data_IF_746264242864
#
_entry.id   IF_746264242864
#
_cell.length_a   1.000
_cell.length_b   1.000
_cell.length_c   1.000
_cell.angle_alpha   90.00
_cell.angle_beta   90.00
_cell.angle_gamma   90.00
#
_symmetry.space_group_name_H-M   'P 1'
#
loop_
_entity.id
_entity.type
_entity.pdbx_description
1 polymer ?
#
# COMPACT_ATOMS: atom_id res chain seq x y z
N UNK A 1 16.13 16.45 24.20
CA UNK A 1 14.99 15.69 23.89
C UNK A 1 16.12 14.82 22.89
N UNK A 2 15.50 13.32 23.06
CA UNK A 2 15.81 12.69 22.00
C UNK A 2 15.38 11.63 20.94
N UNK A 3 15.08 11.61 20.09
CA UNK A 3 14.91 11.10 18.81
C UNK A 3 15.17 9.91 18.53
N UNK A 4 13.84 8.90 18.77
CA UNK A 4 14.23 7.35 17.67
C UNK A 4 13.86 7.39 16.18
N UNK A 5 14.54 6.70 15.88
CA UNK A 5 14.65 7.10 14.22
C UNK A 5 14.64 5.62 13.72
N UNK A 6 13.10 5.40 12.78
CA UNK A 6 13.37 4.18 11.93
C UNK A 6 14.20 4.38 10.57
N UNK A 7 15.09 3.18 10.62
CA UNK A 7 15.67 3.02 9.24
C UNK A 7 14.65 3.04 7.79
N UNK A 8 14.54 3.47 7.00
CA UNK A 8 13.72 3.35 6.12
C UNK A 8 14.27 2.41 5.30
N UNK A 9 13.18 1.01 4.54
CA UNK A 9 13.20 0.14 3.88
C UNK A 9 13.60 0.55 2.51
N UNK A 10 14.83 0.10 2.04
CA UNK A 10 15.09 0.16 0.41
C UNK A 10 14.08 -0.07 -0.20
N UNK A 11 13.39 -1.07 0.05
CA UNK A 11 12.30 -1.10 -1.28
C UNK A 11 11.11 0.21 -1.45
N UNK A 12 11.55 1.20 -0.49
CA UNK A 12 10.79 2.47 -0.57
C UNK A 12 10.80 3.03 -1.69
N UNK A 13 11.75 3.07 -2.58
CA UNK A 13 12.15 3.30 -4.08
C UNK A 13 10.79 3.00 -4.77
N UNK A 14 10.76 2.11 -4.54
CA UNK A 14 9.56 1.23 -5.14
C UNK A 14 7.86 1.63 -5.12
N UNK A 15 7.97 1.63 -3.75
CA UNK A 15 6.75 2.10 -3.11
C UNK A 15 7.17 2.76 -1.69
N UNK A 16 6.49 4.03 -1.83
CA UNK A 16 6.41 4.75 -0.37
C UNK A 16 5.66 4.35 0.74
N UNK A 17 4.66 3.55 0.13
CA UNK A 17 3.20 3.10 1.15
C UNK A 17 2.99 4.12 1.96
N UNK A 18 3.15 3.59 3.36
CA UNK A 18 2.27 4.26 4.62
C UNK A 18 3.34 5.15 4.90
N UNK A 19 4.47 4.98 4.83
CA UNK A 19 5.74 5.85 5.03
C UNK A 19 5.43 7.63 5.23
N UNK A 20 4.87 8.59 4.33
CA UNK A 20 3.87 9.26 4.24
C UNK A 20 3.26 9.61 6.02
N UNK A 21 2.48 8.25 6.40
CA UNK A 21 1.67 8.52 7.26
C UNK A 21 2.45 8.66 8.77
N UNK A 22 3.08 7.47 8.86
CA UNK A 22 4.33 7.37 9.73
C UNK A 22 5.76 7.40 9.69
N UNK A 23 6.16 9.29 9.85
CA UNK A 23 7.65 9.44 9.51
C UNK A 23 8.65 8.67 10.28
N UNK A 24 9.40 8.82 9.88
CA UNK A 24 11.08 7.79 10.20
C UNK A 24 11.53 8.65 11.63
N UNK A 25 10.95 9.73 12.24
CA UNK A 25 11.51 10.40 13.44
C UNK A 25 10.55 10.41 14.26
N UNK A 26 10.56 10.20 15.74
CA UNK A 26 9.94 10.68 16.71
C UNK A 26 10.51 11.13 17.89
N UNK A 27 9.83 12.02 18.32
CA UNK A 27 10.56 12.89 19.34
C UNK A 27 10.11 12.06 20.79
N UNK A 28 10.87 11.38 21.30
CA UNK A 28 10.54 10.67 22.52
C UNK A 28 10.62 11.73 23.83
N UNK A 29 10.14 12.02 24.38
CA UNK A 29 9.71 12.80 25.57
C UNK A 29 9.50 12.24 26.89
N UNK A 30 9.64 12.11 27.69
CA UNK A 30 9.35 12.07 29.09
C UNK A 30 7.85 11.85 29.87
N UNK A 31 7.03 12.68 28.90
CA UNK A 31 5.68 13.02 28.70
C UNK A 31 4.79 12.47 27.57
N UNK A 32 5.40 11.97 26.49
CA UNK A 32 5.18 11.86 25.26
C UNK A 32 4.47 10.40 25.52
N UNK A 33 3.09 9.76 25.73
CA UNK A 33 2.27 8.60 24.79
C UNK A 33 3.40 8.28 23.71
N UNK A 34 3.11 7.04 23.31
CA UNK A 34 3.29 6.72 22.02
C UNK A 34 2.03 7.11 20.80
N UNK A 35 1.09 7.66 21.24
CA UNK A 35 0.48 8.21 20.73
C UNK A 35 0.02 9.29 20.63
N UNK A 36 -0.11 10.17 21.62
CA UNK A 36 0.03 11.59 21.42
C UNK A 36 0.43 12.69 20.67
N UNK A 37 2.25 12.12 20.12
CA UNK A 37 3.04 12.30 19.11
C UNK A 37 2.85 12.25 17.71
N UNK A 38 2.17 10.92 17.51
CA UNK A 38 1.39 10.43 16.81
C UNK A 38 0.59 11.33 15.73
N UNK A 39 -0.68 11.95 16.72
CA UNK A 39 -1.81 12.73 16.23
C UNK A 39 -1.19 14.08 16.33
N UNK A 40 -0.42 14.60 16.75
CA UNK A 40 0.08 15.57 16.62
C UNK A 40 1.08 16.23 15.11
N UNK A 41 1.67 15.07 14.94
CA UNK A 41 3.03 15.64 13.49
C UNK A 41 2.14 15.06 12.70
N UNK A 42 1.03 14.38 12.61
CA UNK A 42 0.94 13.36 11.33
C UNK A 42 -0.33 13.48 10.96
N UNK A 43 -1.75 14.96 11.12
CA UNK A 43 -3.12 15.42 10.46
C UNK A 43 -2.32 15.67 8.81
N UNK A 44 -1.50 14.56 8.06
CA UNK A 44 -1.49 14.50 7.04
C UNK A 44 -3.31 14.22 6.50
N UNK A 45 -3.56 15.43 5.61
CA UNK A 45 -4.79 15.11 5.10
C UNK A 45 -5.60 14.34 4.83
N UNK A 46 -6.21 14.05 5.60
CA UNK A 46 -6.97 12.11 5.05
C UNK A 46 -7.25 12.17 3.18
N UNK A 47 -7.45 13.01 2.91
CA UNK A 47 -7.62 13.64 0.99
C UNK A 47 -6.36 13.24 0.40
N UNK A 48 -5.12 13.53 0.80
CA UNK A 48 -3.77 12.66 0.69
C UNK A 48 -3.59 11.20 0.81
N UNK A 49 -4.28 10.69 2.17
CA UNK A 49 -4.40 9.07 2.44
C UNK A 49 -4.96 8.57 1.37
N UNK A 50 -6.44 9.24 1.03
CA UNK A 50 -7.22 8.52 -0.07
C UNK A 50 -6.76 8.22 -1.58
N UNK A 51 -5.87 9.45 -1.98
CA UNK A 51 -5.49 9.37 -3.20
C UNK A 51 -4.15 8.65 -3.51
N UNK A 52 -3.34 8.39 -2.10
CA UNK A 52 -1.88 7.98 -2.45
C UNK A 52 -1.36 8.69 -3.01
N UNK A 53 0.24 8.10 -3.16
CA UNK A 53 1.24 9.14 -3.74
C UNK A 53 1.26 8.65 -5.32
N UNK A 54 2.24 9.42 -5.93
CA UNK A 54 2.47 9.55 -7.02
C UNK A 54 4.08 8.84 -7.01
N UNK A 55 4.45 7.42 -6.98
CA UNK A 55 5.41 6.58 -7.15
C UNK A 55 5.61 5.38 -7.91
N UNK A 56 6.53 5.30 -8.03
CA UNK A 56 6.52 4.22 -8.69
C UNK A 56 5.73 2.99 -9.13
N UNK A 57 5.04 3.07 -7.92
CA UNK A 57 3.84 1.48 -7.91
C UNK A 57 2.61 2.15 -8.73
N UNK A 58 2.08 3.62 -8.40
CA UNK A 58 1.45 4.30 -9.09
C UNK A 58 1.77 4.26 -10.56
N UNK A 59 2.66 4.83 -10.65
CA UNK A 59 3.13 4.27 -12.37
C UNK A 59 2.87 3.67 -13.29
N UNK A 60 3.24 2.28 -12.65
CA UNK A 60 3.30 1.00 -12.65
C UNK A 60 1.90 0.50 -13.12
N UNK A 61 1.02 0.44 -11.80
CA UNK A 61 -0.10 -0.25 -11.72
C UNK A 61 -1.31 0.99 -12.54
N UNK A 62 -1.48 1.76 -12.76
CA UNK A 62 -1.93 3.25 -13.91
C UNK A 62 -1.51 3.10 -14.95
N UNK A 63 -0.25 3.34 -15.34
CA UNK A 63 0.16 4.08 -16.49
C UNK A 63 0.90 2.96 -17.66
N UNK A 64 1.23 1.71 -16.80
CA UNK A 64 2.06 0.34 -17.73
C UNK A 64 0.85 -0.28 -18.55
N UNK A 65 -0.22 -0.24 -18.09
CA UNK A 65 -1.22 -0.78 -19.18
C UNK A 65 -1.80 -0.19 -19.86
N UNK A 66 -1.87 1.34 -19.55
CA UNK A 66 -2.03 2.41 -21.19
C UNK A 66 -0.90 2.30 -21.98
N UNK A 67 -0.13 1.75 -21.87
CA UNK A 67 1.26 2.04 -22.62
C UNK A 67 1.21 0.72 -23.33
N UNK A 68 0.68 -0.57 -22.81
CA UNK A 68 0.51 -1.75 -23.20
C UNK A 68 -0.44 -1.73 -23.84
N UNK A 69 -1.65 -0.91 -23.85
CA UNK A 69 -2.67 -0.81 -24.59
C UNK A 69 -1.93 0.49 -26.30
N UNK A 70 -1.44 0.80 -26.20
CA UNK A 70 -0.63 1.48 -26.87
C UNK A 70 0.13 1.29 -28.11
N UNK A 71 0.65 -0.07 -27.71
CA UNK A 71 1.27 -0.81 -28.31
C UNK A 71 0.70 -2.00 -28.97
N UNK A 72 -0.37 -2.10 -28.48
CA UNK A 72 -0.71 -3.37 -28.65
C UNK A 72 -2.51 -3.44 -29.63
N UNK A 73 -2.94 -2.44 -28.89
CA UNK A 73 -4.78 -1.86 -29.85
C UNK A 73 -4.44 -2.10 -31.07
N UNK A 74 -3.10 -1.68 -32.29
CA UNK A 74 -3.14 -2.48 -33.73
C UNK A 74 -2.65 -3.33 -34.09
N UNK A 75 -2.04 -4.13 -33.26
CA UNK A 75 -0.91 -5.33 -33.75
C UNK A 75 -1.92 -6.38 -34.42
N UNK A 76 -3.59 -6.17 -34.29
CA UNK A 76 -4.23 -7.14 -34.64
C UNK A 76 -5.74 -6.77 -35.63
N UNK A 77 -5.20 -5.15 -35.46
CA UNK A 77 -6.49 -4.57 -36.18
C UNK A 77 -6.10 -4.23 -37.81
N UNK A 78 -4.44 -3.56 -37.82
CA UNK A 78 -4.02 -2.68 -38.83
C UNK A 78 -4.06 -3.43 -40.44
N UNK A 79 -3.99 -4.99 -40.46
CA UNK A 79 -3.73 -5.22 -41.58
C UNK A 79 -5.48 -5.95 -42.16
N UNK A 80 -6.64 -5.81 -40.90
CA UNK A 80 -7.96 -5.61 -41.52
C UNK A 80 -8.46 -4.38 -41.57
N UNK A 81 -8.23 -3.23 -41.18
CA UNK A 81 -8.09 -1.99 -41.49
C UNK A 81 -7.56 -1.51 -42.73
N UNK A 82 -6.67 -1.89 -43.33
CA UNK A 82 -5.75 -2.11 -45.02
C UNK A 82 -6.12 -3.46 -45.57
N UNK A 83 -7.84 -3.87 -45.04
CA UNK A 83 -7.90 -5.17 -46.43
C UNK A 83 -7.18 -6.09 -46.47
N UNK A 84 -5.49 -6.43 -45.98
CA UNK A 84 -4.83 -7.25 -46.38
C UNK A 84 -4.49 -8.48 -45.19
N UNK A 85 -5.25 -8.66 -44.37
CA UNK A 85 -5.79 -10.28 -43.84
C UNK A 85 -5.46 -10.89 -44.34
N UNK A 86 -5.95 -11.24 -45.70
CA UNK A 86 -6.67 -12.51 -46.52
C UNK A 86 -5.29 -12.52 -47.15
N UNK A 87 -4.17 -11.75 -47.34
CA UNK A 87 -2.96 -12.03 -47.77
C UNK A 87 -2.06 -12.96 -46.94
N UNK A 88 -2.00 -12.35 -46.12
CA UNK A 88 -1.22 -13.05 -44.75
C UNK A 88 -1.89 -14.23 -44.45
N UNK A 89 -3.03 -14.42 -44.86
CA UNK A 89 -3.24 -16.10 -44.20
C UNK A 89 -3.49 -17.35 -45.59
N UNK A 90 -3.09 -16.80 -46.88
CA UNK A 90 -2.60 -17.33 -48.26
C UNK A 90 -1.33 -17.48 -47.87
N UNK A 91 -0.32 -17.12 -47.09
CA UNK A 91 0.94 -17.82 -46.32
C UNK A 91 1.22 -19.61 -45.64
N UNK A 92 -0.41 -19.74 -45.63
CA UNK A 92 -0.38 -20.85 -44.25
C UNK A 92 -0.01 -20.34 -42.69
N UNK A 93 0.09 -19.66 -42.35
CA UNK A 93 0.05 -19.03 -41.29
C UNK A 93 -1.15 -19.28 -40.27
N UNK A 94 -1.38 -19.77 -39.39
CA UNK A 94 -2.64 -19.57 -38.76
C UNK A 94 -2.58 -18.19 -38.20
N UNK A 95 -3.77 -17.25 -37.87
CA UNK A 95 -3.78 -16.31 -37.53
C UNK A 95 -3.01 -16.03 -35.60
N UNK A 96 -3.61 -17.67 -35.24
CA UNK A 96 -3.17 -17.30 -33.79
C UNK A 96 -1.74 -17.60 -33.92
N UNK A 97 -1.20 -17.89 -34.90
CA UNK A 97 0.32 -18.32 -34.49
C UNK A 97 0.94 -16.81 -34.66
N UNK A 98 0.51 -16.21 -35.81
CA UNK A 98 1.05 -14.69 -36.03
C UNK A 98 0.65 -13.60 -35.28
N UNK A 99 -0.79 -13.48 -34.66
CA UNK A 99 -0.66 -13.04 -33.63
C UNK A 99 -0.11 -13.07 -32.35
N UNK A 100 0.58 -14.32 -31.51
CA UNK A 100 1.02 -14.81 -30.89
C UNK A 100 2.63 -14.47 -30.84
N UNK A 101 3.31 -14.54 -32.02
CA UNK A 101 4.60 -14.07 -32.08
C UNK A 101 4.69 -12.70 -32.01
N UNK A 102 3.41 -11.48 -32.58
CA UNK A 102 3.72 -10.44 -32.35
C UNK A 102 3.28 -9.83 -30.68
N UNK A 103 2.30 -10.66 -30.23
CA UNK A 103 2.48 -10.25 -28.60
C UNK A 103 3.71 -10.63 -27.87
N UNK A 104 3.41 -11.67 -28.23
CA UNK A 104 4.88 -12.18 -27.54
C UNK A 104 6.33 -10.94 -27.63
N UNK A 105 6.52 -10.48 -29.42
CA UNK A 105 7.16 -8.95 -29.24
C UNK A 105 7.42 -8.37 -28.05
N UNK A 106 6.09 -7.67 -28.37
CA UNK A 106 5.61 -6.87 -27.39
C UNK A 106 5.62 -6.92 -25.80
N UNK A 107 5.35 -8.02 -24.92
CA UNK A 107 5.49 -8.57 -24.03
C UNK A 107 7.09 -8.79 -23.73
N UNK A 108 7.98 -9.82 -24.51
CA UNK A 108 8.96 -9.23 -24.18
C UNK A 108 10.00 -7.80 -24.43
N UNK A 109 9.60 -6.85 -25.18
CA UNK A 109 9.92 -5.24 -25.08
C UNK A 109 9.49 -4.41 -23.50
N UNK A 110 8.03 -4.47 -23.33
CA UNK A 110 7.76 -3.90 -22.39
C UNK A 110 8.13 -4.24 -21.05
N UNK A 111 8.07 -6.19 -20.97
CA UNK A 111 8.78 -6.55 -19.82
C UNK A 111 10.51 -6.22 -19.47
N UNK A 112 11.09 -6.76 -20.54
CA UNK A 112 12.43 -5.93 -20.34
C UNK A 112 13.08 -4.87 -19.93
N UNK A 113 11.87 -4.00 -20.52
CA UNK A 113 12.11 -2.65 -20.12
C UNK A 113 12.00 -2.23 -18.49
N UNK A 114 10.60 -2.02 -18.43
CA UNK A 114 10.43 -2.22 -16.81
C UNK A 114 11.40 -3.24 -16.24
N UNK A 115 11.94 -4.28 -16.13
CA UNK A 115 12.88 -5.04 -15.33
C UNK A 115 14.48 -3.92 -15.62
N UNK A 116 14.96 -3.43 -16.69
CA UNK A 116 15.69 -2.97 -16.69
C UNK A 116 15.80 -1.92 -15.82
N UNK A 117 14.94 -1.23 -15.48
CA UNK A 117 14.44 0.00 -14.70
C UNK A 117 14.19 -0.39 -13.20
N UNK A 118 13.49 -1.35 -12.53
CA UNK A 118 13.87 -1.96 -11.90
C UNK A 118 14.98 -2.59 -10.80
N UNK A 119 15.88 -2.87 -11.73
CA UNK A 119 17.89 -3.33 -11.65
C UNK A 119 17.87 -2.03 -11.23
N UNK A 120 18.35 -1.51 -12.57
CA UNK A 120 18.50 0.09 -12.18
C UNK A 120 18.74 0.04 -10.72
N UNK A 121 17.21 0.69 -10.32
CA UNK A 121 17.01 1.72 -8.93
C UNK A 121 17.54 0.37 -7.94
N UNK A 122 17.07 -0.81 -7.94
CA UNK A 122 16.83 -1.96 -7.09
C UNK A 122 18.87 -2.26 -6.89
N UNK A 123 19.69 -1.91 -7.80
CA UNK A 123 21.30 -1.48 -7.25
C UNK A 123 21.30 -0.32 -6.97
N UNK A 124 20.66 0.83 -6.80
CA UNK A 124 21.32 2.13 -6.74
C UNK A 124 20.82 1.99 -4.82
N UNK A 125 19.41 1.37 -4.80
CA UNK A 125 19.33 1.91 -3.61
C UNK A 125 19.45 0.51 -2.71
N UNK A 126 20.77 -0.43 -3.11
CA UNK A 126 21.39 -1.70 -2.18
C UNK A 126 20.14 -2.42 -2.38
N UNK A 127 18.16 -2.88 -2.52
CA UNK A 127 17.71 -3.42 -1.77
C UNK A 127 18.21 -5.00 -2.30
N UNK A 128 18.24 -4.98 -4.04
CA UNK A 128 19.53 -6.34 -3.89
C UNK A 128 19.94 -7.16 -3.37
N UNK A 129 20.46 -6.27 -2.54
CA UNK A 129 21.42 -7.03 -1.80
C UNK A 129 21.16 -7.02 -0.24
N UNK A 130 20.54 -6.28 0.56
CA UNK A 130 19.78 -6.41 1.82
C UNK A 130 18.30 -6.64 1.89
N UNK A 131 17.47 -6.81 0.56
CA UNK A 131 16.08 -7.34 1.01
C UNK A 131 15.84 -8.33 -0.57
N UNK A 132 16.94 -9.19 -0.70
CA UNK A 132 16.89 -10.25 -1.85
C UNK A 132 15.58 -10.65 -2.16
N UNK A 133 14.77 -10.97 -0.87
CA UNK A 133 13.78 -11.84 -1.04
C UNK A 133 12.73 -11.30 -1.70
N UNK A 134 12.28 -9.94 -0.80
CA UNK A 134 11.26 -8.98 -0.88
C UNK A 134 11.96 -8.70 -2.84
N UNK A 135 12.40 -8.22 -2.96
CA UNK A 135 12.93 -7.85 -4.19
C UNK A 135 12.65 -8.94 -5.45
N UNK A 136 12.99 -10.20 -5.42
CA UNK A 136 12.69 -11.16 -5.94
C UNK A 136 11.36 -11.42 -6.49
N UNK A 137 10.29 -11.03 -5.01
CA UNK A 137 8.96 -10.69 -5.01
C UNK A 137 8.55 -10.05 -5.99
N UNK A 138 9.13 -8.43 -5.81
CA UNK A 138 8.58 -7.71 -6.67
C UNK A 138 8.56 -8.14 -7.99
N UNK A 139 10.20 -8.50 -8.55
CA UNK A 139 9.91 -9.00 -10.19
C UNK A 139 9.18 -10.10 -10.72
N UNK A 140 9.38 -10.88 -9.79
CA UNK A 140 7.70 -11.86 -10.02
C UNK A 140 6.10 -11.16 -9.64
N UNK A 141 6.13 -10.53 -9.60
CA UNK A 141 5.00 -9.62 -9.69
C UNK A 141 4.55 -8.89 -10.58
N UNK A 142 5.33 -8.28 -10.66
CA UNK A 142 5.92 -7.20 -12.07
C UNK A 142 5.40 -8.49 -13.31
N UNK A 143 6.33 -9.39 -13.54
CA UNK A 143 5.86 -10.12 -14.72
C UNK A 143 4.51 -10.84 -15.08
N UNK A 144 4.10 -10.63 -13.50
CA UNK A 144 2.57 -11.69 -13.59
C UNK A 144 1.73 -10.82 -13.82
N UNK A 145 1.59 -9.13 -13.15
CA UNK A 145 1.13 -8.49 -13.55
C UNK A 145 0.84 -8.02 -15.10
N UNK A 146 2.03 -7.36 -15.46
CA UNK A 146 2.40 -7.25 -17.39
C UNK A 146 1.39 -8.79 -17.64
N UNK A 147 1.76 -9.56 -17.78
CA UNK A 147 1.07 -11.19 -18.21
C UNK A 147 -0.77 -10.93 -18.11
N UNK A 148 -0.88 -10.32 -16.80
CA UNK A 148 -2.75 -9.58 -17.05
C UNK A 148 -3.11 -8.92 -17.80
N UNK A 149 -2.22 -7.97 -18.09
CA UNK A 149 -3.18 -7.12 -19.06
C UNK A 149 -2.91 -8.29 -20.66
N UNK A 150 -1.94 -8.59 -20.73
CA UNK A 150 -1.27 -8.90 -22.02
C UNK A 150 -2.60 -10.19 -22.60
N UNK A 151 -2.94 -11.42 -21.79
CA UNK A 151 -3.92 -12.24 -21.83
C UNK A 151 -5.09 -11.76 -22.14
N UNK A 152 -5.98 -11.02 -21.56
CA UNK A 152 -7.50 -10.25 -22.12
C UNK A 152 -6.99 -9.35 -23.68
N UNK A 153 -5.71 -8.66 -23.33
CA UNK A 153 -5.74 -7.98 -24.94
C UNK A 153 -5.23 -8.78 -25.99
N UNK A 154 -4.88 -10.08 -25.98
CA UNK A 154 -4.54 -11.36 -26.64
C UNK A 154 -5.93 -11.51 -27.46
N UNK A 155 -6.49 -11.65 -26.51
CA UNK A 155 -8.54 -12.39 -26.57
C UNK A 155 -8.78 -11.00 -27.44
N UNK A 156 -9.25 -10.05 -27.05
CA UNK A 156 -9.61 -8.83 -27.70
C UNK A 156 -8.91 -8.44 -29.10
N UNK A 157 -7.58 -8.86 -29.49
CA UNK A 157 -6.75 -8.45 -30.60
C UNK A 157 -7.44 -10.01 -31.50
N UNK A 158 -7.84 -11.02 -30.81
CA UNK A 158 -8.21 -12.40 -32.09
C UNK A 158 -9.54 -11.81 -32.10
N UNK A 159 -10.48 -11.72 -31.10
CA UNK A 159 -11.73 -11.56 -31.62
C UNK A 159 -12.24 -10.76 -31.88
N UNK A 160 -11.71 -9.65 -32.09
CA UNK A 160 -12.30 -7.77 -32.50
C UNK A 160 -11.82 -7.95 -34.00
N UNK A 161 -12.83 -6.88 -33.95
CA UNK A 161 -13.22 -6.61 -35.57
C UNK A 161 -12.15 -5.54 -36.13
N UNK A 162 -11.57 -4.66 -35.65
CA UNK A 162 -10.44 -3.82 -36.21
C UNK A 162 -10.11 -2.76 -34.70
N UNK A 163 -8.95 -1.66 -35.41
CA UNK A 163 -8.41 -1.29 -34.66
C UNK A 163 -9.12 -0.43 -33.58
N UNK A 164 -10.22 0.13 -34.22
CA UNK A 164 -10.57 0.92 -33.43
C UNK A 164 -11.40 0.42 -32.21
N UNK A 165 -12.17 -0.89 -32.71
CA UNK A 165 -12.91 -1.82 -31.68
C UNK A 165 -11.94 -2.39 -30.63
N UNK A 166 -10.60 -2.34 -31.27
CA UNK A 166 -9.81 -3.07 -30.16
C UNK A 166 -9.13 -2.12 -29.18
N UNK A 167 -8.84 -0.85 -29.35
CA UNK A 167 -8.26 0.28 -29.05
C UNK A 167 -9.57 0.47 -27.62
N UNK A 168 -11.56 0.59 -28.24
CA UNK A 168 -12.18 1.08 -27.47
C UNK A 168 -12.36 -0.20 -26.16
N UNK A 169 -12.26 -1.26 -26.75
CA UNK A 169 -12.85 -2.14 -25.57
C UNK A 169 -11.24 -2.72 -24.88
N UNK A 170 -10.02 -2.17 -25.08
CA UNK A 170 -8.79 -2.19 -24.27
C UNK A 170 -8.83 -1.03 -23.14
N UNK A 171 -9.55 0.03 -23.74
CA UNK A 171 -9.26 0.93 -22.87
C UNK A 171 -10.75 1.16 -21.91
N UNK A 172 -11.89 0.79 -22.15
CA UNK A 172 -12.69 0.38 -21.52
C UNK A 172 -12.23 -0.74 -20.32
N UNK A 173 -11.96 -1.81 -20.54
CA UNK A 173 -11.39 -2.80 -19.87
C UNK A 173 -10.41 -2.35 -18.64
N UNK A 174 -9.40 -1.22 -19.18
CA UNK A 174 -8.35 -0.54 -18.23
C UNK A 174 -9.10 0.43 -17.29
N UNK A 175 -10.35 0.98 -18.00
CA UNK A 175 -11.43 2.23 -17.08
C UNK A 175 -11.46 1.08 -16.08
N UNK A 176 -12.72 0.16 -16.49
CA UNK A 176 -13.02 -0.73 -15.36
C UNK A 176 -12.63 -1.20 -14.35
N UNK A 177 -11.84 -1.66 -14.55
CA UNK A 177 -10.62 -2.55 -13.59
C UNK A 177 -9.82 -1.59 -12.81
N UNK A 178 -9.31 -0.46 -13.13
CA UNK A 178 -8.48 0.64 -12.68
C UNK A 178 -8.97 1.56 -11.98
N UNK A 179 -10.32 1.48 -12.49
CA UNK A 179 -11.09 2.82 -11.88
C UNK A 179 -12.39 2.96 -11.32
N UNK A 180 -13.20 2.20 -12.34
CA UNK A 180 -14.85 1.85 -11.57
C UNK A 180 -14.72 0.66 -10.45
N UNK A 181 -14.49 -0.56 -10.93
CA UNK A 181 -13.97 -1.95 -10.03
C UNK A 181 -13.58 -1.08 -8.16
N UNK A 182 -12.62 -0.45 -8.43
CA UNK A 182 -11.89 -0.06 -6.96
C UNK A 182 -12.58 0.94 -6.68
N UNK A 183 -13.17 2.24 -7.00
CA UNK A 183 -14.27 3.23 -6.66
C UNK A 183 -14.89 2.81 -6.15
N UNK A 184 -15.96 1.61 -6.84
CA UNK A 184 -17.19 1.23 -6.61
C UNK A 184 -17.47 0.57 -5.56
N UNK A 185 -16.10 -0.41 -4.93
CA UNK A 185 -15.92 -1.12 -3.97
C UNK A 185 -15.53 -0.60 -2.52
N UNK A 186 -14.59 0.97 -2.58
CA UNK A 186 -14.45 2.02 -1.92
C UNK A 186 -15.81 2.24 -1.50
N UNK A 187 -16.71 2.64 -2.56
CA UNK A 187 -17.88 3.46 -1.85
C UNK A 187 -19.03 2.56 -1.50
N UNK A 188 -19.20 1.38 -1.99
CA UNK A 188 -19.69 0.42 -0.93
C UNK A 188 -19.43 -0.03 -0.01
N UNK A 189 -18.40 -0.55 0.11
CA UNK A 189 -17.75 -0.47 1.44
C UNK A 189 -17.62 0.62 2.79
N UNK A 190 -17.63 1.95 2.37
CA UNK A 190 -18.04 2.99 3.14
C UNK A 190 -19.22 2.89 3.06
N UNK A 191 -19.79 2.81 2.92
CA UNK A 191 -21.71 2.91 2.84
C UNK A 191 -22.07 1.62 3.66
N UNK A 192 -21.42 0.67 3.78
CA UNK A 192 -22.15 -0.78 5.05
C UNK A 192 -21.05 -0.84 6.19
N UNK A 193 -20.54 -0.39 5.70
CA UNK A 193 -19.12 -0.14 6.96
C UNK A 193 -18.51 1.63 7.52
N UNK A 194 -19.58 2.19 7.84
CA UNK A 194 -19.12 3.41 8.16
C UNK A 194 -18.11 3.91 9.30
N UNK A 195 -17.32 3.44 8.92
CA UNK A 195 -16.46 3.93 10.38
C UNK A 195 -15.44 5.21 10.04
N UNK A 196 -15.90 5.92 10.98
CA UNK A 196 -14.53 7.58 11.25
C UNK A 196 -13.38 6.33 12.49
N UNK A 197 -12.63 6.01 11.53
CA UNK A 197 -11.51 5.21 12.87
C UNK A 197 -10.80 6.39 13.22
N UNK A 198 -10.79 7.37 13.02
CA UNK A 198 -10.09 8.54 13.55
C UNK A 198 -11.33 8.79 15.14
N UNK A 199 -12.27 9.34 14.89
CA UNK A 199 -13.22 9.74 15.93
C UNK A 199 -13.36 8.68 17.01
N UNK A 200 -13.56 7.57 16.08
CA UNK A 200 -14.44 6.46 16.98
C UNK A 200 -12.62 6.23 17.61
N UNK A 201 -11.89 5.80 17.06
CA UNK A 201 -10.57 5.52 18.32
C UNK A 201 -10.30 6.26 19.02
N UNK A 202 -10.42 7.75 18.89
CA UNK A 202 -10.15 9.24 19.70
C UNK A 202 -11.03 8.76 20.73
N UNK A 203 -12.00 8.89 20.36
CA UNK A 203 -13.29 9.01 21.31
C UNK A 203 -13.24 7.78 22.66
N UNK A 204 -13.04 6.48 21.99
CA UNK A 204 -12.58 5.21 22.59
C UNK A 204 -11.88 5.37 23.92
N UNK A 205 -10.30 5.81 23.32
CA UNK A 205 -9.19 6.26 23.60
C UNK A 205 -9.45 7.51 25.20
N UNK A 206 -10.74 8.53 24.84
CA UNK A 206 -10.99 9.11 25.51
C UNK A 206 -11.42 8.75 26.80
N UNK A 207 -12.11 7.76 26.56
CA UNK A 207 -13.40 6.97 27.24
C UNK A 207 -12.62 6.37 28.17
N UNK A 208 -11.92 5.45 27.70
CA UNK A 208 -10.64 4.56 28.54
C UNK A 208 -9.69 5.43 29.18
N UNK A 209 -9.53 6.59 29.14
CA UNK A 209 -8.38 7.36 29.73
C UNK A 209 -8.99 8.04 30.70
N UNK A 210 -10.16 8.23 30.68
CA UNK A 210 -11.10 8.97 31.02
C UNK A 210 -11.84 7.83 32.68
N UNK A 211 -12.05 6.83 32.13
CA UNK A 211 -12.36 5.45 33.29
C UNK A 211 -11.25 5.51 34.09
N UNK A 212 -9.92 4.85 33.72
CA UNK A 212 -8.23 5.16 34.86
C UNK A 212 -8.01 6.35 35.06
N UNK A 213 -8.26 7.88 34.82
CA UNK A 213 -8.35 8.41 35.79
C UNK A 213 -9.18 8.76 37.11
N UNK A 214 -10.42 8.05 36.93
CA UNK A 214 -11.36 7.89 37.74
C UNK A 214 -11.17 6.66 38.80
N UNK A 215 -10.49 5.89 38.52
CA UNK A 215 -10.20 4.70 39.43
C UNK A 215 -9.28 5.57 40.67
N UNK A 216 -10.21 4.67 41.96
CA UNK A 216 -9.34 4.49 43.00
C UNK A 216 -7.24 4.56 43.07
N UNK A 217 -6.77 5.46 43.86
CA UNK A 217 -5.04 5.34 43.48
C UNK A 217 -4.60 4.28 44.14
N UNK A 218 -4.97 3.32 44.59
CA UNK A 218 -4.78 1.68 45.26
C UNK A 218 -5.11 0.68 43.96
N UNK A 219 -6.12 1.05 43.58
CA UNK A 219 -6.76 0.25 42.42
C UNK A 219 -5.64 0.69 41.30
N UNK A 220 -5.28 1.62 40.98
CA UNK A 220 -4.37 1.99 39.76
C UNK A 220 -2.73 1.70 39.99
N UNK A 221 -1.93 1.65 41.91
CA UNK A 221 -0.99 0.90 41.97
C UNK A 221 -1.08 -0.69 41.80
N UNK A 222 -2.25 -1.34 42.49
CA UNK A 222 -2.04 -2.64 42.09
C UNK A 222 -2.65 -3.24 40.20
N UNK A 223 -3.46 -2.22 39.82
CA UNK A 223 -3.21 -2.59 38.55
C UNK A 223 -1.98 -2.40 37.74
N UNK A 224 -1.10 -1.62 38.17
CA UNK A 224 0.36 -1.18 37.72
C UNK A 224 1.32 -2.18 38.24
N UNK A 225 1.01 -2.72 39.45
CA UNK A 225 2.59 -3.61 39.90
C UNK A 225 2.25 -4.79 39.04
N UNK A 226 0.68 -5.30 38.55
CA UNK A 226 0.56 -6.29 37.68
C UNK A 226 0.66 -6.35 36.52
N UNK A 227 0.57 -5.46 36.21
CA UNK A 227 1.06 -5.36 34.70
C UNK A 227 3.01 -5.34 34.64
N UNK A 228 3.62 -4.25 35.17
CA UNK A 228 4.63 -4.27 35.65
C UNK A 228 5.86 -4.64 36.95
N UNK A 229 5.93 -6.57 36.61
CA UNK A 229 6.52 -6.88 37.79
C UNK A 229 7.40 -6.72 38.39
N UNK A 230 8.36 -5.33 37.42
CA UNK A 230 9.43 -5.09 37.76
C UNK A 230 9.62 -3.66 38.92
N UNK A 231 8.36 -3.43 38.58
CA UNK A 231 8.56 -2.39 39.77
C UNK A 231 8.22 -2.80 41.48
N UNK A 232 8.11 -3.95 41.65
CA UNK A 232 7.76 -4.10 42.66
C UNK A 232 8.92 -4.33 43.55
N UNK A 233 10.19 -4.30 42.88
CA UNK A 233 11.47 -4.76 43.29
C UNK A 233 11.80 -3.18 43.87
N UNK A 234 11.18 -1.85 43.12
CA UNK A 234 11.44 -0.34 43.17
C UNK A 234 10.50 0.13 44.61
N UNK A 235 11.25 1.08 44.90
CA UNK A 235 10.72 2.15 45.77
C UNK A 235 9.10 2.19 46.16
N UNK A 236 8.44 2.49 44.37
CA UNK A 236 7.58 2.60 44.55
C UNK A 236 6.28 1.63 44.58
N UNK A 237 7.09 0.57 44.97
CA UNK A 237 5.97 -0.96 45.71
C UNK A 237 5.52 -0.63 47.38
N UNK A 238 6.12 0.01 47.84
CA UNK A 238 6.07 0.36 49.77
C UNK A 238 6.31 1.67 49.78
N UNK A 239 5.84 2.69 49.17
CA UNK A 239 5.43 3.88 49.23
C UNK A 239 4.16 4.34 49.82
N UNK A 240 3.31 4.52 50.18
CA UNK A 240 2.01 4.99 50.60
C UNK A 240 1.54 6.17 50.15
N UNK A 241 2.59 6.95 49.85
CA UNK A 241 2.08 8.45 49.60
C UNK A 241 2.77 8.44 48.08
N UNK A 242 1.76 8.16 47.34
CA UNK A 242 1.83 8.38 45.40
C UNK A 242 1.78 9.91 45.56
N UNK A 243 2.79 10.41 44.68
CA UNK A 243 2.41 12.03 44.39
C UNK A 243 2.10 11.55 43.31
N UNK A 244 1.04 12.69 42.72
CA UNK A 244 -0.27 12.81 41.43
C UNK A 244 0.91 12.60 40.50
N UNK A 245 2.00 13.14 40.11
CA UNK A 245 2.81 13.62 39.10
C UNK A 245 3.29 11.94 38.52
N UNK A 246 3.93 11.08 39.44
CA UNK A 246 4.09 9.22 39.44
C UNK A 246 2.89 8.79 39.09
N UNK A 247 1.30 8.72 39.91
CA UNK A 247 0.58 8.57 39.25
C UNK A 247 0.05 8.94 37.78
N UNK A 248 0.01 9.93 37.16
CA UNK A 248 0.07 10.47 35.69
C UNK A 248 0.69 9.74 34.83
N UNK A 249 2.10 9.63 35.38
CA UNK A 249 3.20 8.74 34.36
C UNK A 249 2.73 7.29 34.16
N UNK A 250 2.01 6.92 35.30
CA UNK A 250 1.77 5.14 35.17
C UNK A 250 -0.13 5.17 34.76
N UNK A 251 -0.23 6.11 34.92
CA UNK A 251 -1.70 6.44 34.03
C UNK A 251 -1.78 6.18 32.58
N UNK A 252 -0.70 7.31 32.10
CA UNK A 252 -0.06 7.04 30.72
C UNK A 252 0.87 5.43 30.48
N UNK A 253 1.15 4.76 31.01
CA UNK A 253 1.46 3.46 30.74
C UNK A 253 0.28 2.38 30.53
N UNK A 254 -0.46 2.83 31.58
CA UNK A 254 -1.45 1.73 31.40
C UNK A 254 -2.65 2.22 30.22
N UNK A 255 -2.45 3.50 29.82
CA UNK A 255 -3.30 3.86 28.53
C UNK A 255 -3.15 3.72 27.25
N UNK A 256 -1.38 3.47 27.57
CA UNK A 256 -0.67 3.24 26.25
C UNK A 256 -1.12 1.66 26.08
N UNK A 257 -0.93 0.59 26.96
CA UNK A 257 -1.14 -0.70 26.71
C UNK A 257 -2.66 -1.05 26.44
N UNK A 258 -3.45 -0.29 26.47
CA UNK A 258 -5.24 -0.23 26.36
C UNK A 258 -5.01 0.25 24.96
N UNK A 259 -4.50 1.22 24.85
CA UNK A 259 -4.74 1.50 23.26
C UNK A 259 -3.96 0.50 22.31
N UNK A 260 -3.15 -0.25 22.53
CA UNK A 260 -2.53 -1.67 21.80
C UNK A 260 -3.87 -2.25 21.77
N UNK A 261 -4.47 -2.88 22.68
CA UNK A 261 -4.96 -3.56 22.76
C UNK A 261 -6.54 -3.45 21.91
N UNK A 262 -6.67 -2.17 22.08
CA UNK A 262 -7.89 -1.45 21.01
C UNK A 262 -7.64 -1.34 19.20
N UNK A 263 -6.35 -1.09 19.41
CA UNK A 263 -5.90 -1.08 18.02
C UNK A 263 -5.30 -2.71 17.23
N UNK A 264 -5.67 -3.83 17.96
CA UNK A 264 -5.86 -5.09 17.05
C UNK A 264 -7.10 -5.19 16.90
#
# INVERSE_FOLDING_TARGET
PSYAFKIPSQMMVFNIGQSEQYGYYKRVTNWSSTFDSDLAEEIANPERLALGTLDFNFVFIYLCPILIIVFLFNVGGMEKDLKIDNLIYLQRISKSKWLMTRFLFYFVLVTSSVLILVMYYGILSEAIKNESDNFNNLLVHIILYILLWFLPFFMINYYGKDSSDHAMKMISMWLAFCIVIPGSVHQISSIRYPTNYMTDYLDVSREKSNEIFNLPTDNLKINLLKEFPLLLETKYASDTTLDKSIINRSVSGLVNLLNKDVAL
#
